data_IF_696419967732
#
_entry.id   IF_696419967732
#
_cell.length_a   1.000
_cell.length_b   1.000
_cell.length_c   1.000
_cell.angle_alpha   90.00
_cell.angle_beta   90.00
_cell.angle_gamma   90.00
#
_symmetry.space_group_name_H-M   'P 1'
#
loop_
_entity.id
_entity.type
_entity.pdbx_description
1 polymer ?
#
# COMPACT_ATOMS: atom_id res chain seq x y z
N UNK A 1 13.96 20.05 -14.39
CA UNK A 1 12.81 20.75 -15.23
C UNK A 1 11.99 20.53 -14.44
N UNK A 2 10.32 21.51 -14.35
CA UNK A 2 9.04 20.64 -13.51
C UNK A 2 8.81 19.60 -15.14
N UNK A 3 8.26 18.87 -14.29
CA UNK A 3 7.52 17.69 -15.13
C UNK A 3 6.55 18.12 -16.03
N UNK A 4 5.83 17.13 -17.47
CA UNK A 4 5.03 17.57 -18.44
C UNK A 4 3.92 16.50 -17.99
N UNK A 5 2.94 16.47 -18.64
CA UNK A 5 2.03 15.40 -18.90
C UNK A 5 2.03 15.13 -20.49
N UNK A 6 2.32 14.04 -20.57
CA UNK A 6 2.16 13.06 -22.34
C UNK A 6 0.29 13.44 -22.78
N UNK A 7 0.60 13.39 -23.94
CA UNK A 7 -0.88 13.67 -24.46
C UNK A 7 -1.94 12.07 -24.07
N UNK A 8 -3.28 12.29 -23.47
CA UNK A 8 -4.25 11.40 -23.54
C UNK A 8 -3.93 9.89 -24.87
N UNK A 9 -4.26 8.65 -24.56
CA UNK A 9 -4.07 7.61 -25.43
C UNK A 9 -5.31 6.75 -24.85
N UNK A 10 -6.31 6.05 -26.03
CA UNK A 10 -7.06 5.37 -25.99
C UNK A 10 -6.75 4.27 -24.76
N UNK A 11 -7.14 3.70 -24.03
CA UNK A 11 -7.17 1.99 -23.95
C UNK A 11 -6.92 1.01 -24.41
N UNK A 12 -5.90 -0.28 -25.00
CA UNK A 12 -6.15 -0.81 -25.87
C UNK A 12 -7.24 -1.89 -25.52
N UNK A 13 -8.08 -2.25 -26.80
CA UNK A 13 -9.18 -3.51 -26.73
C UNK A 13 -8.51 -4.40 -27.34
N UNK A 14 -9.32 -6.02 -26.90
CA UNK A 14 -10.03 -6.01 -25.80
C UNK A 14 -9.05 -6.11 -24.23
N UNK A 15 -10.13 -5.26 -23.01
CA UNK A 15 -9.52 -5.40 -21.91
C UNK A 15 -10.49 -5.90 -21.09
N UNK A 16 -9.78 -6.85 -20.55
CA UNK A 16 -10.78 -7.79 -19.78
C UNK A 16 -10.49 -7.04 -18.30
N UNK A 17 -9.43 -6.47 -17.64
CA UNK A 17 -9.35 -5.71 -16.14
C UNK A 17 -8.61 -4.91 -16.23
N UNK A 18 -9.01 -3.64 -15.98
CA UNK A 18 -8.23 -2.26 -15.52
C UNK A 18 -7.70 -2.37 -14.18
N UNK A 19 -6.51 -1.77 -14.04
CA UNK A 19 -5.37 -2.04 -13.30
C UNK A 19 -4.93 -0.65 -13.06
N UNK A 20 -5.43 -0.02 -11.58
CA UNK A 20 -4.52 1.12 -11.18
C UNK A 20 -3.89 1.09 -10.07
N UNK A 21 -2.88 2.05 -10.31
CA UNK A 21 -1.75 2.13 -9.10
C UNK A 21 -1.09 3.40 -8.66
N UNK A 22 -1.63 3.90 -7.35
CA UNK A 22 -1.98 5.48 -6.92
C UNK A 22 -2.28 6.06 -5.48
N UNK A 23 -1.84 7.14 -5.29
CA UNK A 23 -2.55 7.51 -3.94
C UNK A 23 -4.11 7.38 -4.24
N UNK A 24 -5.20 7.52 -4.82
CA UNK A 24 -6.22 7.67 -5.00
C UNK A 24 -7.54 6.52 -5.37
N UNK A 25 -6.88 5.70 -5.74
CA UNK A 25 -7.60 4.41 -5.95
C UNK A 25 -9.38 4.01 -5.53
N UNK A 26 -8.86 4.53 -4.16
CA UNK A 26 -10.21 4.44 -3.03
C UNK A 26 -11.03 5.53 -2.84
N UNK A 27 -10.22 7.07 -3.53
CA UNK A 27 -11.31 8.30 -3.32
C UNK A 27 -12.49 8.41 -3.07
N UNK A 28 -13.15 8.79 -1.84
CA UNK A 28 -14.36 9.50 -1.77
C UNK A 28 -14.38 10.95 -1.21
N UNK A 29 -14.86 11.63 -1.81
CA UNK A 29 -15.12 13.09 -2.04
C UNK A 29 -16.22 13.61 -1.72
N UNK A 30 -17.38 14.62 -1.49
CA UNK A 30 -18.53 15.04 -1.66
C UNK A 30 -18.89 14.99 -3.21
N UNK A 31 -18.05 14.98 -3.84
CA UNK A 31 -18.02 15.31 -5.38
C UNK A 31 -18.00 14.26 -5.94
N UNK A 32 -17.12 13.53 -5.70
CA UNK A 32 -16.10 12.16 -6.33
C UNK A 32 -16.72 11.21 -5.67
N UNK A 33 -16.93 10.02 -6.33
CA UNK A 33 -16.92 8.41 -5.26
C UNK A 33 -16.01 7.41 -6.96
N UNK A 34 -14.81 7.24 -6.33
CA UNK A 34 -14.41 6.62 -7.20
C UNK A 34 -14.20 4.93 -6.40
N UNK A 35 -14.14 4.66 -5.07
CA UNK A 35 -14.30 3.50 -4.55
C UNK A 35 -15.52 2.74 -5.32
N UNK A 36 -16.85 3.47 -5.33
CA UNK A 36 -18.10 2.79 -6.01
C UNK A 36 -17.67 1.97 -7.14
N UNK A 37 -16.48 2.21 -7.88
CA UNK A 37 -16.27 1.89 -9.72
C UNK A 37 -15.30 0.50 -9.39
N UNK A 38 -14.80 0.36 -8.10
CA UNK A 38 -13.71 -0.95 -8.16
C UNK A 38 -14.29 -1.88 -7.43
N UNK A 39 -14.11 -2.84 -8.37
CA UNK A 39 -14.78 -4.47 -7.71
C UNK A 39 -13.29 -4.65 -6.78
N UNK A 40 -12.19 -4.74 -6.68
CA UNK A 40 -10.90 -5.03 -5.85
C UNK A 40 -10.32 -3.91 -5.24
N UNK A 41 -10.03 -3.44 -4.25
CA UNK A 41 -9.23 -2.30 -3.34
C UNK A 41 -8.34 -2.62 -3.11
N UNK A 42 -6.82 -2.76 -3.13
CA UNK A 42 -6.14 -3.02 -2.44
C UNK A 42 -5.23 -1.47 -1.95
N UNK A 43 -4.93 -1.60 -0.47
CA UNK A 43 -4.08 -0.59 0.14
C UNK A 43 -2.51 -1.47 0.46
N UNK A 44 -2.21 -0.68 -0.07
CA UNK A 44 -0.18 -0.90 -0.07
C UNK A 44 0.37 -0.22 0.72
N UNK A 45 0.59 0.32 2.10
CA UNK A 45 0.82 1.06 2.70
C UNK A 45 2.46 0.86 4.13
N UNK A 46 3.06 1.29 3.67
CA UNK A 46 4.32 1.67 5.07
C UNK A 46 3.83 2.06 6.26
N UNK A 47 3.80 2.03 7.35
CA UNK A 47 3.43 3.04 8.49
C UNK A 47 4.15 4.60 8.04
N UNK A 48 3.46 5.27 9.17
CA UNK A 48 4.03 6.65 8.17
C UNK A 48 4.88 7.17 9.02
N UNK A 49 6.11 6.36 9.65
CA UNK A 49 7.34 6.97 10.26
C UNK A 49 8.20 6.77 9.16
N UNK A 50 7.69 5.03 7.77
CA UNK A 50 8.62 4.14 6.85
C UNK A 50 8.42 5.26 6.11
N UNK A 51 7.09 5.86 5.87
CA UNK A 51 6.75 6.84 4.39
C UNK A 51 7.88 7.71 4.76
N UNK A 52 7.64 8.61 5.81
CA UNK A 52 8.78 9.85 6.25
C UNK A 52 10.24 9.97 6.08
N UNK A 53 10.61 8.21 6.41
CA UNK A 53 12.02 8.20 6.14
C UNK A 53 12.31 7.48 4.82
N UNK A 54 11.76 7.15 3.95
CA UNK A 54 11.23 7.06 2.62
C UNK A 54 10.98 8.28 1.83
N UNK A 55 10.52 9.03 1.97
CA UNK A 55 10.63 10.29 1.51
C UNK A 55 11.51 11.24 1.55
N UNK A 56 12.22 11.35 3.09
CA UNK A 56 13.72 12.08 3.60
C UNK A 56 14.47 11.48 2.67
N UNK A 57 14.96 10.62 2.49
CA UNK A 57 15.78 9.87 1.75
C UNK A 57 16.07 9.71 0.11
N UNK A 58 14.44 9.86 -0.53
CA UNK A 58 14.82 10.39 -1.89
C UNK A 58 14.74 11.98 -1.83
N UNK A 59 14.08 12.62 -1.33
CA UNK A 59 14.61 13.75 -1.43
C UNK A 59 15.79 14.57 -1.27
N UNK A 60 16.54 14.16 0.08
CA UNK A 60 17.90 14.49 -0.01
C UNK A 60 19.03 13.94 -1.03
N UNK A 61 18.04 12.61 -1.18
CA UNK A 61 19.26 12.10 -2.45
C UNK A 61 19.47 12.10 -3.69
N UNK A 62 18.07 12.27 -4.45
CA UNK A 62 17.79 11.87 -5.35
C UNK A 62 17.62 13.76 -5.96
N UNK A 63 16.83 14.32 -5.10
CA UNK A 63 16.30 15.79 -5.53
C UNK A 63 17.12 16.72 -4.89
N UNK A 64 18.24 16.63 -4.35
CA UNK A 64 19.12 17.55 -3.20
C UNK A 64 18.22 18.46 -2.90
N UNK A 65 16.99 18.12 -2.01
CA UNK A 65 17.04 19.27 -1.26
C UNK A 65 17.55 19.45 0.28
N UNK A 66 17.29 20.35 1.04
CA UNK A 66 17.49 20.40 2.45
C UNK A 66 16.40 19.71 3.17
N UNK A 67 17.20 19.00 4.47
CA UNK A 67 15.91 18.54 5.33
C UNK A 67 14.98 19.29 5.72
N UNK A 68 15.55 20.55 6.19
CA UNK A 68 14.45 21.17 6.48
C UNK A 68 13.41 21.77 5.44
N UNK A 69 13.52 21.70 4.36
CA UNK A 69 12.39 21.93 3.37
C UNK A 69 11.55 20.62 2.96
N UNK A 70 12.57 19.57 3.23
CA UNK A 70 11.18 18.25 3.54
C UNK A 70 10.73 17.83 4.30
N UNK A 71 11.00 18.63 5.67
CA UNK A 71 10.74 18.46 6.82
C UNK A 71 9.02 19.19 6.65
N UNK A 72 9.21 20.44 6.21
CA UNK A 72 8.44 21.54 6.18
C UNK A 72 7.21 20.89 4.92
N UNK A 73 7.80 20.71 4.01
CA UNK A 73 6.91 19.46 2.71
C UNK A 73 6.15 18.67 3.43
N UNK A 74 6.99 17.66 4.11
CA UNK A 74 5.66 16.71 5.43
C UNK A 74 4.43 17.51 6.01
N UNK A 75 5.04 18.40 6.42
CA UNK A 75 4.08 18.98 7.38
C UNK A 75 3.00 19.49 6.57
N UNK A 76 3.19 20.33 5.44
CA UNK A 76 2.37 20.78 4.53
C UNK A 76 1.03 19.75 4.15
N UNK A 77 2.24 18.54 3.55
CA UNK A 77 0.55 17.74 2.91
C UNK A 77 0.46 16.90 4.02
N UNK A 78 -0.04 16.74 6.16
CA UNK A 78 0.11 16.39 7.02
C UNK A 78 -1.72 16.37 6.85
N UNK A 79 -2.30 17.39 6.38
CA UNK A 79 -3.81 17.71 6.18
C UNK A 79 -4.63 16.94 5.01
N UNK A 80 -3.47 16.95 3.87
CA UNK A 80 -4.26 16.34 2.67
C UNK A 80 -3.94 14.93 3.20
N UNK A 81 -3.20 14.35 3.46
CA UNK A 81 -3.12 12.67 4.01
C UNK A 81 -3.85 12.33 5.05
N UNK A 82 -4.36 13.17 5.83
CA UNK A 82 -5.52 12.63 7.20
C UNK A 82 -6.58 13.00 6.18
N UNK A 83 -6.83 14.04 5.29
CA UNK A 83 -8.59 13.61 5.11
C UNK A 83 -8.50 13.23 4.09
N UNK A 84 -7.30 13.04 3.19
CA UNK A 84 -7.76 12.21 1.75
C UNK A 84 -6.88 10.79 1.44
N UNK A 85 -6.04 10.56 2.02
CA UNK A 85 -5.14 9.49 1.87
C UNK A 85 -5.57 8.46 2.91
N UNK A 86 -5.51 8.94 4.27
CA UNK A 86 -6.06 7.43 5.08
C UNK A 86 -7.15 7.22 5.12
N UNK A 87 -8.37 7.72 4.59
CA UNK A 87 -9.56 7.42 4.94
C UNK A 87 -10.10 6.32 3.82
N UNK A 88 -9.18 6.21 2.54
CA UNK A 88 -9.16 5.03 2.12
C UNK A 88 -8.61 3.66 2.17
N UNK A 89 -8.24 3.46 3.49
CA UNK A 89 -7.74 2.54 3.93
C UNK A 89 -8.84 1.41 4.68
N UNK A 90 -9.75 2.33 5.17
CA UNK A 90 -11.42 1.99 5.71
C UNK A 90 -12.33 1.48 4.46
N UNK A 91 -11.48 1.41 3.43
CA UNK A 91 -12.20 0.85 2.24
C UNK A 91 -12.16 0.16 1.78
N UNK A 92 -10.73 -0.31 1.61
CA UNK A 92 -10.10 -1.47 0.92
C UNK A 92 -10.88 -2.83 1.38
N UNK A 93 -10.38 -4.18 0.66
CA UNK A 93 -10.71 -4.91 0.86
C UNK A 93 -9.67 -6.39 1.62
N UNK A 94 -7.92 -5.42 1.15
CA UNK A 94 -7.19 -5.89 1.56
C UNK A 94 -6.08 -4.93 1.69
N UNK A 95 -5.94 -4.85 2.90
CA UNK A 95 -4.04 -3.88 3.48
C UNK A 95 -3.10 -4.80 3.96
N UNK A 96 -1.65 -4.24 2.89
CA UNK A 96 -0.65 -4.76 3.07
C UNK A 96 -0.02 -3.82 3.74
N UNK A 97 0.31 -3.68 4.97
CA UNK A 97 0.92 -3.14 5.83
C UNK A 97 2.23 -3.04 6.23
N UNK A 98 3.16 -2.07 6.01
CA UNK A 98 4.67 -2.79 6.17
C UNK A 98 5.10 -1.97 7.52
N UNK A 99 5.55 -2.78 8.51
CA UNK A 99 5.64 -2.40 10.00
C UNK A 99 7.97 -2.74 10.07
N UNK A 100 8.50 -1.62 9.93
CA UNK A 100 9.80 -1.80 10.75
C UNK A 100 9.63 -2.41 12.04
N UNK A 101 10.71 -3.57 11.90
CA UNK A 101 11.53 -4.08 13.77
C UNK A 101 12.43 -3.38 14.23
N UNK A 102 12.69 -2.76 13.47
CA UNK A 102 13.85 -1.51 13.74
C UNK A 102 13.50 0.17 14.56
N UNK A 103 14.51 0.43 15.04
CA UNK A 103 14.10 1.88 16.04
C UNK A 103 13.96 2.76 14.16
N UNK A 104 12.64 2.91 14.11
CA UNK A 104 11.69 4.69 13.67
C UNK A 104 11.23 5.35 14.27
N UNK A 105 11.62 5.98 15.95
CA UNK A 105 10.81 6.76 16.52
C UNK A 105 11.05 8.09 15.97
N UNK A 106 12.38 8.14 15.65
CA UNK A 106 12.67 9.83 14.71
C UNK A 106 13.46 9.81 13.27
N UNK A 107 12.08 8.98 12.54
CA UNK A 107 11.82 8.73 11.11
C UNK A 107 13.24 9.91 10.48
N UNK A 108 13.42 11.34 10.88
CA UNK A 108 13.64 12.74 10.60
C UNK A 108 15.21 12.25 10.87
N UNK A 109 15.99 11.55 11.48
CA UNK A 109 17.15 11.42 11.69
C UNK A 109 17.45 9.49 11.07
N UNK A 110 16.70 9.08 10.38
CA UNK A 110 17.27 7.77 9.95
C UNK A 110 18.19 8.08 8.93
N UNK A 111 18.50 7.18 8.28
CA UNK A 111 20.13 7.11 7.81
C UNK A 111 19.83 6.39 6.57
N UNK A 112 19.18 4.94 6.79
CA UNK A 112 18.76 4.07 5.37
C UNK A 112 17.25 3.85 6.00
N UNK A 113 16.45 3.23 5.12
CA UNK A 113 15.33 2.93 4.57
C UNK A 113 14.93 1.36 5.50
N UNK A 114 14.99 0.85 6.52
CA UNK A 114 14.80 -0.82 6.53
C UNK A 114 14.35 -1.47 5.79
N UNK A 115 15.02 -2.42 5.87
CA UNK A 115 15.01 -3.57 4.60
C UNK A 115 13.90 -4.39 5.03
N UNK A 116 13.07 -5.10 3.85
CA UNK A 116 12.66 -6.04 4.09
C UNK A 116 12.80 -7.09 4.81
N UNK A 117 13.59 -7.82 5.22
CA UNK A 117 13.94 -8.71 6.71
C UNK A 117 14.13 -7.90 8.06
N UNK A 118 14.26 -6.79 7.97
CA UNK A 118 13.97 -5.85 8.97
C UNK A 118 12.25 -5.61 9.72
N UNK A 119 11.56 -5.71 8.44
CA UNK A 119 10.06 -6.10 8.23
C UNK A 119 9.28 -6.67 8.66
N UNK A 120 7.92 -6.64 8.98
CA UNK A 120 6.55 -7.68 8.97
C UNK A 120 5.84 -6.30 7.57
N UNK A 121 4.97 -7.33 7.06
CA UNK A 121 3.80 -7.06 6.41
C UNK A 121 2.37 -7.53 7.37
N UNK A 122 1.57 -6.58 7.54
CA UNK A 122 0.65 -7.19 8.13
C UNK A 122 -0.69 -6.76 6.89
N UNK A 123 -1.12 -7.87 6.88
CA UNK A 123 -2.00 -8.25 5.99
C UNK A 123 -3.74 -8.53 6.63
N UNK A 124 -4.42 -7.17 7.01
CA UNK A 124 -5.61 -7.42 7.04
C UNK A 124 -6.41 -7.54 6.15
N UNK A 125 -8.06 -8.15 6.07
CA UNK A 125 -8.82 -9.02 5.11
C UNK A 125 -10.08 -7.96 5.65
N UNK A 126 -10.54 -7.29 4.89
CA UNK A 126 -12.01 -6.79 5.06
C UNK A 126 -13.18 -7.45 4.26
N UNK A 127 -14.17 -7.91 5.17
CA UNK A 127 -15.40 -8.57 4.23
C UNK A 127 -14.96 -9.64 3.35
N UNK A 128 -13.69 -10.67 3.42
CA UNK A 128 -13.42 -11.29 2.39
C UNK A 128 -13.96 -12.87 3.04
N UNK A 129 -14.51 -13.30 2.29
CA UNK A 129 -14.73 -14.68 2.94
C UNK A 129 -13.86 -15.77 2.19
N UNK A 130 -13.91 -16.99 3.26
CA UNK A 130 -12.87 -18.16 1.89
C UNK A 130 -11.55 -17.86 2.30
N UNK A 131 -10.75 -17.24 3.45
CA UNK A 131 -9.53 -16.68 3.14
C UNK A 131 -8.93 -18.30 4.30
N UNK A 132 -8.32 -19.60 3.24
CA UNK A 132 -7.28 -20.45 3.60
C UNK A 132 -6.30 -20.30 4.93
N UNK A 133 -6.24 -19.54 6.25
CA UNK A 133 -5.04 -19.16 7.19
C UNK A 133 -4.49 -20.34 7.20
N UNK A 134 -4.75 -21.65 7.42
CA UNK A 134 -4.04 -23.00 7.96
C UNK A 134 -3.22 -22.86 6.75
N UNK A 135 -3.63 -23.01 5.10
CA UNK A 135 -2.74 -23.08 4.02
C UNK A 135 -2.19 -21.95 3.94
N UNK A 136 -2.12 -20.20 4.13
CA UNK A 136 -1.60 -19.18 3.98
C UNK A 136 -0.39 -19.50 4.94
N UNK A 137 -0.68 -19.82 6.65
CA UNK A 137 0.09 -20.23 7.42
C UNK A 137 1.42 -21.40 7.42
N UNK A 138 1.01 -22.17 6.67
CA UNK A 138 1.93 -23.53 5.93
C UNK A 138 2.97 -22.83 5.00
N UNK A 139 2.28 -21.97 3.87
CA UNK A 139 3.34 -21.31 3.03
C UNK A 139 4.18 -20.48 2.96
N UNK A 140 3.57 -19.60 4.01
CA UNK A 140 4.37 -18.61 4.75
C UNK A 140 4.91 -18.84 5.72
N UNK A 141 6.07 -19.21 5.99
CA UNK A 141 6.82 -20.27 6.98
C UNK A 141 7.52 -18.93 8.02
N UNK A 142 6.60 -19.03 9.27
CA UNK A 142 7.15 -17.54 10.59
C UNK A 142 5.82 -16.30 10.37
N UNK A 143 5.09 -17.12 9.32
CA UNK A 143 3.82 -15.71 9.56
C UNK A 143 3.05 -15.83 11.03
N UNK A 144 1.56 -15.37 11.39
CA UNK A 144 1.43 -15.97 12.30
C UNK A 144 0.00 -15.02 12.15
N UNK A 145 -1.16 -15.43 12.74
CA UNK A 145 -2.31 -14.69 13.37
C UNK A 145 -2.38 -13.52 14.24
N UNK A 146 -2.23 -12.64 14.24
CA UNK A 146 -2.52 -11.29 15.07
C UNK A 146 -4.15 -11.26 15.62
N UNK A 147 -4.91 -10.98 14.75
CA UNK A 147 -6.03 -11.16 14.90
C UNK A 147 -6.96 -12.03 14.08
N UNK A 148 -8.69 -11.97 14.08
CA UNK A 148 -9.31 -13.16 13.67
C UNK A 148 -8.97 -12.77 11.85
N UNK A 149 -8.99 -11.39 11.36
CA UNK A 149 -9.03 -11.30 9.89
C UNK A 149 -7.51 -10.70 9.75
N UNK A 150 -6.93 -10.98 10.29
CA UNK A 150 -5.22 -10.55 9.87
C UNK A 150 -3.97 -11.68 10.34
N UNK A 151 -3.11 -11.38 9.18
CA UNK A 151 -2.31 -12.40 9.00
C UNK A 151 -0.50 -11.72 8.91
N UNK A 152 0.29 -11.87 9.52
CA UNK A 152 1.81 -11.04 10.00
C UNK A 152 2.24 -12.12 9.45
N UNK A 153 3.09 -11.05 8.27
CA UNK A 153 4.23 -12.35 7.66
C UNK A 153 5.46 -11.68 7.16
N UNK A 154 6.83 -12.19 7.54
CA UNK A 154 7.86 -11.91 7.54
C UNK A 154 8.15 -10.99 6.01
N UNK A 155 8.75 -9.76 6.28
CA UNK A 155 8.67 -8.82 4.92
C UNK A 155 9.58 -9.67 3.62
N UNK A 156 10.41 -10.24 4.00
CA UNK A 156 10.92 -10.87 2.76
C UNK A 156 9.71 -11.86 1.56
N UNK A 157 9.16 -12.21 2.36
CA UNK A 157 8.03 -12.99 1.75
C UNK A 157 6.64 -12.37 1.75
N UNK A 158 7.09 -10.73 1.44
CA UNK A 158 5.70 -10.30 0.84
C UNK A 158 5.09 -10.41 -0.62
N UNK A 159 6.07 -10.67 -1.18
CA UNK A 159 5.67 -10.74 -2.92
C UNK A 159 5.26 -12.67 -2.92
N UNK A 160 5.62 -12.98 -2.11
CA UNK A 160 4.74 -14.40 -2.43
C UNK A 160 3.24 -14.67 -1.69
N UNK A 161 3.71 -13.16 -0.66
CA UNK A 161 2.16 -13.80 0.47
C UNK A 161 0.88 -12.97 -0.68
N UNK A 162 1.54 -11.83 -1.27
CA UNK A 162 0.44 -11.04 -2.45
C UNK A 162 0.24 -12.29 -3.22
N UNK A 163 1.04 -12.73 -4.09
CA UNK A 163 0.70 -13.64 -4.88
C UNK A 163 -0.44 -14.76 -4.52
N UNK A 164 0.16 -15.29 -3.35
CA UNK A 164 -0.97 -16.44 -2.64
C UNK A 164 -1.96 -16.03 -2.76
N UNK A 165 -2.34 -14.65 -2.43
CA UNK A 165 -3.91 -14.10 -1.67
C UNK A 165 -4.42 -13.45 -3.05
N UNK A 166 -3.28 -12.77 -4.07
CA UNK A 166 -4.08 -11.92 -5.00
C UNK A 166 -4.59 -12.39 -5.75
N UNK A 167 -4.16 -13.52 -6.32
CA UNK A 167 -4.04 -14.37 -7.41
C UNK A 167 -5.26 -15.27 -7.72
N UNK A 168 -6.30 -15.81 -6.76
CA UNK A 168 -7.39 -16.06 -6.81
C UNK A 168 -8.45 -15.20 -7.04
N UNK A 169 -7.85 -14.07 -6.40
CA UNK A 169 -9.40 -13.09 -6.62
C UNK A 169 -8.94 -12.44 -7.65
N UNK A 170 -7.62 -11.61 -8.65
CA UNK A 170 -7.60 -11.81 -10.07
C UNK A 170 -8.50 -12.62 -10.97
N UNK A 171 -7.96 -14.02 -10.56
CA UNK A 171 -9.01 -14.79 -11.29
C UNK A 171 -10.05 -15.23 -11.26
N UNK A 172 -11.07 -14.32 -10.11
CA UNK A 172 -12.30 -14.91 -10.25
C UNK A 172 -12.65 -13.16 -10.72
N UNK A 173 -12.21 -12.03 -10.89
CA UNK A 173 -12.44 -10.92 -11.59
C UNK A 173 -12.28 -11.00 -13.41
N UNK A 174 -11.07 -11.56 -13.62
CA UNK A 174 -11.56 -12.42 -14.82
C UNK A 174 -12.54 -13.00 -15.81
N UNK A 175 -12.99 -14.13 -14.69
CA UNK A 175 -13.95 -14.96 -14.82
C UNK A 175 -15.74 -14.31 -14.64
N UNK A 176 -15.45 -13.22 -14.17
CA UNK A 176 -17.03 -11.88 -14.38
C UNK A 176 -17.45 -12.80 -12.57
N UNK A 177 -16.66 -12.73 -11.76
CA UNK A 177 -17.37 -12.95 -10.75
C UNK A 177 -16.99 -12.43 -9.87
N UNK A 178 -17.54 -11.72 -9.11
CA UNK A 178 -17.68 -10.93 -8.20
C UNK A 178 -17.89 -11.31 -6.75
#
# INVERSE_FOLDING_TARGET
MPGTFTPWQPLPEPTDVLFYEGLHGGVVTPQHDVARHVDLLVGVVPIVNLEWIQKMIRDTGERGHSREAVMDSVVRSMEDYINFITPQFSRTHINFQRVPTVDTSNPFAAKSIPSLDESFVVIHFRNLEGIDYPWLLAMLQGSFISHMNTLVVPGGKMGLAMELIMTPLVQRLMEGRR
#
